data_IF_410669125223
#
_entry.id   IF_410669125223
#
_cell.length_a   1.000
_cell.length_b   1.000
_cell.length_c   1.000
_cell.angle_alpha   90.00
_cell.angle_beta   90.00
_cell.angle_gamma   90.00
#
_symmetry.space_group_name_H-M   'P 1'
#
loop_
_entity.id
_entity.type
_entity.pdbx_description
1 polymer ?
#
# COMPACT_ATOMS: atom_id res chain seq x y z
N UNK A 1 -21.05 33.37 -45.68
CA UNK A 1 -21.58 32.87 -44.62
C UNK A 1 -21.21 31.75 -44.04
N UNK A 2 -20.23 31.85 -43.53
CA UNK A 2 -19.22 30.57 -43.38
C UNK A 2 -18.71 30.85 -41.79
N UNK A 3 -19.47 29.88 -40.90
CA UNK A 3 -19.19 30.39 -39.18
C UNK A 3 -17.75 29.70 -39.54
N UNK A 4 -16.97 30.42 -38.58
CA UNK A 4 -15.42 29.99 -38.62
C UNK A 4 -15.82 29.29 -37.10
N UNK A 5 -15.65 27.94 -36.74
CA UNK A 5 -15.57 26.94 -36.01
C UNK A 5 -14.61 27.48 -34.70
N UNK A 6 -14.49 28.47 -34.08
CA UNK A 6 -13.43 28.59 -32.49
C UNK A 6 -13.31 27.35 -32.10
N UNK A 7 -11.52 26.75 -32.14
CA UNK A 7 -11.57 25.85 -31.29
C UNK A 7 -11.54 26.21 -29.72
N UNK A 8 -12.30 24.99 -28.97
CA UNK A 8 -12.74 25.68 -27.92
C UNK A 8 -11.77 25.07 -26.72
N UNK A 9 -11.36 26.11 -26.27
CA UNK A 9 -10.57 26.58 -25.04
C UNK A 9 -10.50 25.52 -24.16
N UNK A 10 -9.42 24.64 -23.75
CA UNK A 10 -9.50 23.20 -22.67
C UNK A 10 -9.63 24.08 -21.82
N UNK A 11 -11.42 23.86 -21.18
CA UNK A 11 -11.31 24.45 -19.26
C UNK A 11 -10.25 23.29 -18.55
N UNK A 12 -9.74 24.23 -18.15
CA UNK A 12 -8.68 23.74 -16.90
C UNK A 12 -9.42 23.58 -15.71
N UNK A 13 -10.43 22.56 -15.80
CA UNK A 13 -10.93 22.08 -14.58
C UNK A 13 -9.92 22.17 -13.58
N UNK A 14 -9.78 22.63 -12.31
CA UNK A 14 -8.94 23.06 -10.99
C UNK A 14 -9.14 21.51 -10.78
N UNK A 15 -8.06 20.48 -10.70
CA UNK A 15 -7.44 19.43 -10.22
C UNK A 15 -8.15 19.05 -8.53
N UNK A 16 -8.53 17.80 -8.69
CA UNK A 16 -9.12 17.58 -7.06
C UNK A 16 -8.07 18.77 -5.95
N UNK A 17 -8.13 19.11 -4.81
CA UNK A 17 -7.39 20.02 -4.10
C UNK A 17 -6.88 19.06 -3.11
N UNK A 18 -7.50 17.88 -3.12
CA UNK A 18 -6.68 16.90 -2.07
C UNK A 18 -6.91 15.27 -2.46
N UNK A 19 -6.52 14.29 -1.41
CA UNK A 19 -7.15 13.35 -1.72
C UNK A 19 -8.57 12.52 -0.72
N UNK A 20 -9.02 13.36 -0.20
CA UNK A 20 -10.15 13.06 0.17
C UNK A 20 -11.63 12.77 -0.71
N UNK A 21 -12.74 11.91 -0.37
CA UNK A 21 -13.91 11.99 -0.48
C UNK A 21 -14.42 12.40 0.97
N UNK A 22 -15.94 12.23 1.10
CA UNK A 22 -16.88 12.02 1.68
C UNK A 22 -16.46 10.71 1.80
N UNK A 23 -16.74 9.71 1.43
CA UNK A 23 -16.80 8.42 1.87
C UNK A 23 -14.98 7.89 2.69
N UNK A 24 -13.83 8.34 2.14
CA UNK A 24 -12.65 8.45 2.81
C UNK A 24 -13.15 9.34 4.30
N UNK A 25 -13.68 10.76 4.44
CA UNK A 25 -13.46 11.89 5.59
C UNK A 25 -14.69 10.57 6.81
N UNK A 26 -15.34 10.04 6.57
CA UNK A 26 -16.05 9.15 6.93
C UNK A 26 -15.29 7.82 7.95
N UNK A 27 -14.79 7.30 6.66
CA UNK A 27 -13.87 5.97 7.05
C UNK A 27 -12.20 6.41 8.01
N UNK A 28 -12.37 7.93 7.79
CA UNK A 28 -10.92 8.54 8.55
C UNK A 28 -11.58 8.65 10.10
N UNK A 29 -12.88 9.08 9.82
CA UNK A 29 -13.55 9.52 11.39
C UNK A 29 -13.88 8.39 12.04
N UNK A 30 -14.45 7.25 11.13
CA UNK A 30 -14.38 6.21 11.86
C UNK A 30 -13.20 5.28 12.84
N UNK A 31 -12.09 4.97 11.96
CA UNK A 31 -11.06 4.75 12.33
C UNK A 31 -10.95 5.43 13.53
N UNK A 32 -10.60 6.52 13.53
CA UNK A 32 -10.17 7.71 14.74
C UNK A 32 -10.82 7.47 15.91
N UNK A 33 -12.17 7.40 15.39
CA UNK A 33 -13.11 7.30 16.70
C UNK A 33 -12.65 5.64 16.78
N UNK A 34 -12.56 4.54 16.36
CA UNK A 34 -11.91 3.40 16.74
C UNK A 34 -10.65 2.84 17.20
N UNK A 35 -9.71 4.07 16.84
CA UNK A 35 -8.36 4.00 17.66
C UNK A 35 -8.50 4.52 18.86
N UNK A 36 -9.28 5.64 19.05
CA UNK A 36 -9.64 6.52 20.84
C UNK A 36 -10.05 5.11 21.75
N UNK A 37 -11.21 4.96 21.11
CA UNK A 37 -11.99 3.38 21.32
C UNK A 37 -10.86 2.55 21.95
N UNK A 38 -10.18 2.16 20.89
CA UNK A 38 -8.97 1.00 21.55
C UNK A 38 -8.13 1.03 22.42
N UNK A 39 -7.71 2.65 22.61
CA UNK A 39 -7.03 3.32 23.59
C UNK A 39 -7.78 2.69 24.80
N UNK A 40 -8.79 3.91 25.44
CA UNK A 40 -9.21 3.09 26.07
C UNK A 40 -9.54 2.24 27.05
N UNK A 41 -10.01 1.38 25.66
CA UNK A 41 -10.21 -0.02 26.35
C UNK A 41 -9.30 -0.74 26.77
N UNK A 42 -8.00 -0.69 25.73
CA UNK A 42 -6.67 -1.39 26.15
C UNK A 42 -5.72 -0.79 27.60
N UNK A 43 -6.29 0.37 28.11
CA UNK A 43 -5.56 0.91 29.22
C UNK A 43 -6.50 1.07 30.33
N UNK A 44 -7.87 1.22 30.28
CA UNK A 44 -8.71 1.53 31.47
C UNK A 44 -9.79 0.72 31.45
N UNK A 45 -10.27 -0.23 30.47
CA UNK A 45 -11.15 -1.45 30.61
C UNK A 45 -10.52 -2.50 30.63
N UNK A 46 -9.93 -2.91 29.88
CA UNK A 46 -9.30 -4.64 30.08
C UNK A 46 -8.66 -4.61 31.23
N UNK A 47 -8.59 -5.44 31.76
CA UNK A 47 -8.44 -6.13 33.29
C UNK A 47 -6.56 -6.50 32.82
N UNK A 48 -5.37 -6.51 33.40
CA UNK A 48 -4.55 -7.21 33.58
C UNK A 48 -4.84 -8.94 33.50
N UNK A 49 -4.16 -9.85 32.11
CA UNK A 49 -4.28 -11.18 32.24
C UNK A 49 -3.43 -11.77 33.26
N UNK A 50 -4.47 -13.07 33.43
CA UNK A 50 -3.77 -13.85 34.80
C UNK A 50 -2.33 -14.29 34.96
N UNK A 51 -1.96 -14.33 33.47
CA UNK A 51 -0.41 -15.24 32.95
C UNK A 51 0.31 -14.05 32.32
N UNK A 52 0.08 -13.08 31.63
CA UNK A 52 0.73 -12.06 30.75
C UNK A 52 0.70 -10.69 32.02
N UNK A 53 -0.01 -10.49 32.74
CA UNK A 53 -0.03 -9.53 33.19
C UNK A 53 -1.12 -8.00 32.89
N UNK A 54 -0.02 -6.92 32.83
CA UNK A 54 -0.20 -5.62 31.73
C UNK A 54 0.63 -5.96 30.67
N UNK A 55 1.27 -7.12 30.12
CA UNK A 55 2.03 -7.32 29.03
C UNK A 55 0.76 -7.42 27.94
N UNK A 56 -0.49 -8.18 28.29
CA UNK A 56 -1.23 -7.96 27.37
C UNK A 56 -2.00 -7.37 26.36
N UNK A 57 -1.55 -6.16 26.79
CA UNK A 57 -1.83 -4.36 26.10
C UNK A 57 -1.35 -4.48 25.16
N UNK A 58 -0.17 -4.75 24.77
CA UNK A 58 0.56 -4.65 23.66
C UNK A 58 0.16 -6.15 22.56
N UNK A 59 -0.74 -6.95 22.87
CA UNK A 59 -1.19 -7.57 21.81
C UNK A 59 -2.41 -7.23 21.39
N UNK A 60 -2.81 -6.00 21.54
CA UNK A 60 -4.38 -5.14 21.11
C UNK A 60 -3.82 -4.37 19.95
N UNK A 61 -2.22 -4.00 20.13
CA UNK A 61 -1.58 -3.51 18.81
C UNK A 61 -0.81 -4.30 18.06
N UNK A 62 -0.18 -5.56 18.67
CA UNK A 62 0.73 -6.84 17.67
C UNK A 62 0.09 -7.57 16.91
N UNK A 63 -1.31 -8.34 17.56
CA UNK A 63 -2.26 -8.94 16.67
C UNK A 63 -2.99 -8.37 15.89
N UNK A 64 -3.51 -7.39 15.67
CA UNK A 64 -3.87 -7.02 15.32
C UNK A 64 -2.97 -5.91 13.80
N UNK A 65 -2.11 -5.95 14.02
CA UNK A 65 -0.73 -5.71 13.20
C UNK A 65 -0.02 -6.59 12.20
N UNK A 66 -0.47 -7.89 12.82
CA UNK A 66 -0.10 -8.80 12.26
C UNK A 66 -0.86 -9.57 10.99
N UNK A 67 -2.04 -9.63 11.47
CA UNK A 67 -3.22 -9.40 11.08
C UNK A 67 -3.49 -8.84 9.75
N UNK A 68 -3.16 -7.56 9.93
CA UNK A 68 -3.55 -6.64 8.56
C UNK A 68 -2.02 -6.65 7.99
N UNK A 69 -0.99 -6.99 8.37
CA UNK A 69 0.38 -7.45 7.28
C UNK A 69 -0.18 -8.52 6.55
N UNK A 70 -0.50 -9.87 6.89
CA UNK A 70 -0.69 -10.67 6.24
C UNK A 70 -2.29 -10.52 5.09
N UNK A 71 -2.99 -9.28 5.63
CA UNK A 71 -4.02 -8.98 4.46
C UNK A 71 -3.41 -8.13 3.28
N UNK A 72 -2.55 -7.56 3.50
CA UNK A 72 -1.13 -6.37 2.84
C UNK A 72 -0.84 -7.50 1.60
N UNK A 73 -0.19 -8.55 2.16
CA UNK A 73 0.48 -9.27 1.08
C UNK A 73 -0.40 -10.25 0.67
N UNK A 74 -1.54 -10.45 1.07
CA UNK A 74 -2.81 -10.95 -0.05
C UNK A 74 -3.55 -10.25 -0.98
N UNK A 75 -3.91 -8.81 -0.47
CA UNK A 75 -4.09 -7.78 -1.38
C UNK A 75 -2.88 -7.30 -2.64
N UNK A 76 -1.95 -7.04 -2.00
CA UNK A 76 -0.44 -7.55 -3.25
C UNK A 76 -0.56 -8.43 -3.76
N UNK A 77 -0.89 -9.44 -3.48
CA UNK A 77 -0.63 -11.03 -4.36
C UNK A 77 -2.17 -10.93 -5.78
N UNK A 78 -3.09 -10.35 -5.01
CA UNK A 78 -4.45 -10.57 -5.77
C UNK A 78 -4.41 -9.04 -6.92
N UNK A 79 -3.85 -8.10 -6.22
CA UNK A 79 -3.93 -6.65 -7.23
C UNK A 79 -2.50 -7.12 -8.49
N UNK A 80 -1.28 -7.88 -8.04
CA UNK A 80 -0.32 -8.74 -8.62
C UNK A 80 -0.90 -9.64 -9.95
N UNK A 81 -1.44 -10.36 -9.58
CA UNK A 81 -2.00 -11.52 -10.26
C UNK A 81 -3.34 -11.07 -11.28
N UNK A 82 -3.72 -9.77 -10.95
CA UNK A 82 -5.26 -9.51 -11.24
C UNK A 82 -4.32 -8.67 -12.93
N UNK A 83 -3.42 -7.66 -12.61
CA UNK A 83 -2.73 -6.78 -13.09
C UNK A 83 -1.53 -8.28 -14.38
N UNK A 84 -1.81 -9.47 -13.94
CA UNK A 84 -0.49 -10.06 -14.99
C UNK A 84 -1.64 -10.42 -15.77
N UNK A 85 -2.73 -10.52 -15.52
CA UNK A 85 -3.86 -11.25 -16.24
C UNK A 85 -4.43 -10.20 -17.19
N UNK A 86 -4.53 -8.91 -16.91
CA UNK A 86 -5.50 -7.73 -17.62
C UNK A 86 -4.32 -6.53 -17.90
N UNK A 87 -3.34 -6.27 -17.65
CA UNK A 87 -2.57 -5.11 -17.74
C UNK A 87 -2.70 -4.01 -17.19
N UNK A 88 -3.71 -4.06 -16.35
CA UNK A 88 -4.25 -3.13 -15.60
C UNK A 88 -3.68 -1.81 -14.31
N UNK A 89 -3.43 -0.58 -14.74
CA UNK A 89 -2.72 0.15 -13.55
C UNK A 89 -3.23 0.18 -12.73
N UNK A 90 -4.95 0.29 -12.36
CA UNK A 90 -5.31 0.19 -11.10
C UNK A 90 -4.84 -0.99 -10.42
N UNK A 91 -4.72 -2.52 -10.62
CA UNK A 91 -4.16 -3.27 -10.27
C UNK A 91 -3.14 -3.58 -9.83
N UNK A 92 -2.24 -2.39 -10.52
CA UNK A 92 -0.62 -2.30 -10.20
C UNK A 92 -0.76 -1.33 -9.59
N UNK A 93 -1.17 -0.56 -9.25
CA UNK A 93 -1.24 1.16 -8.50
C UNK A 93 -1.30 0.13 -6.98
N UNK A 94 -2.82 -0.54 -6.70
CA UNK A 94 -3.13 -1.48 -5.40
C UNK A 94 -2.40 -2.28 -5.16
N UNK A 95 -1.65 -2.26 -5.68
CA UNK A 95 -0.59 -3.86 -5.50
C UNK A 95 0.35 -3.51 -4.58
N UNK A 96 1.04 -2.09 -5.36
CA UNK A 96 1.87 -1.19 -4.43
C UNK A 96 1.83 -0.88 -3.58
N UNK A 97 0.17 0.29 -3.66
CA UNK A 97 -0.20 0.84 -2.29
C UNK A 97 -0.12 0.04 -1.27
N UNK A 98 -0.93 -1.03 -1.10
CA UNK A 98 -0.97 -2.41 -0.63
C UNK A 98 0.22 -2.39 0.20
N UNK A 99 1.56 -2.97 -0.40
CA UNK A 99 2.76 -3.11 -0.05
C UNK A 99 3.34 -2.30 0.46
N UNK A 100 3.23 -1.04 0.23
CA UNK A 100 3.67 0.39 0.77
C UNK A 100 3.00 0.36 2.55
N UNK A 101 1.93 0.12 2.31
CA UNK A 101 1.10 0.04 4.18
C UNK A 101 1.69 -0.96 4.88
N UNK A 102 1.45 -2.33 4.13
CA UNK A 102 1.99 -3.76 4.41
C UNK A 102 3.61 -3.15 5.28
N UNK A 103 4.46 -2.60 4.30
CA UNK A 103 5.67 -2.99 4.90
C UNK A 103 5.87 -1.83 6.20
N UNK A 104 4.59 -0.86 6.53
CA UNK A 104 4.54 -0.10 8.27
C UNK A 104 4.26 -1.15 9.02
N UNK A 105 2.93 -1.92 8.85
CA UNK A 105 2.42 -2.86 9.90
C UNK A 105 2.93 -4.17 9.87
N UNK A 106 4.10 -4.49 9.08
CA UNK A 106 5.02 -5.56 9.11
C UNK A 106 6.32 -5.15 10.40
N UNK A 107 6.34 -4.03 10.03
CA UNK A 107 7.59 -3.11 10.62
C UNK A 107 6.88 -2.89 12.23
N UNK A 108 5.88 -2.33 12.20
CA UNK A 108 5.10 -2.54 13.92
C UNK A 108 5.07 -3.84 14.29
N UNK A 109 4.16 -4.78 13.66
CA UNK A 109 4.54 -5.84 14.18
C UNK A 109 5.96 -6.56 14.82
N UNK A 110 6.80 -6.27 14.08
CA UNK A 110 7.75 -6.77 14.42
C UNK A 110 8.58 -5.74 15.63
N UNK A 111 8.37 -4.70 15.56
CA UNK A 111 9.28 -3.85 16.38
C UNK A 111 7.87 -4.07 17.77
N UNK A 112 6.56 -4.38 18.24
CA UNK A 112 5.69 -4.91 19.20
C UNK A 112 6.61 -5.94 19.75
N UNK A 113 6.15 -7.03 18.61
CA UNK A 113 7.14 -8.80 18.92
C UNK A 113 8.22 -8.21 19.91
N UNK A 114 9.24 -7.77 19.46
CA UNK A 114 10.16 -7.73 20.00
C UNK A 114 10.43 -7.00 21.30
N UNK A 115 9.21 -5.82 21.92
CA UNK A 115 9.04 -5.21 22.56
C UNK A 115 8.38 -6.22 23.87
N UNK A 116 6.98 -7.28 23.76
CA UNK A 116 6.96 -8.31 24.10
C UNK A 116 7.43 -9.46 24.35
N UNK A 117 8.93 -9.47 23.61
CA UNK A 117 9.69 -10.57 23.70
C UNK A 117 10.49 -10.77 25.00
N UNK A 118 11.26 -9.06 25.46
CA UNK A 118 12.34 -8.79 26.44
C UNK A 118 11.26 -9.09 28.01
N UNK A 119 10.22 -8.81 28.47
CA UNK A 119 9.32 -9.37 29.38
C UNK A 119 8.78 -11.03 29.45
N UNK A 120 8.76 -11.88 28.27
CA UNK A 120 8.28 -12.99 28.27
C UNK A 120 9.28 -13.77 28.04
N UNK A 121 10.74 -13.85 27.65
CA UNK A 121 11.14 -14.72 27.42
C UNK A 121 12.75 -14.06 27.79
N UNK A 122 12.90 -12.76 28.48
CA UNK A 122 13.58 -12.16 28.57
C UNK A 122 15.05 -11.42 27.87
N UNK A 123 14.31 -11.58 26.66
CA UNK A 123 15.54 -10.74 25.26
C UNK A 123 14.20 -10.37 24.27
N UNK A 124 14.76 -9.04 23.16
CA UNK A 124 14.41 -8.55 22.70
C UNK A 124 14.08 -9.46 20.81
N UNK A 125 15.16 -9.90 21.36
CA UNK A 125 14.99 -11.19 19.75
C UNK A 125 15.58 -12.77 19.86
N UNK A 126 15.11 -13.74 19.07
CA UNK A 126 15.81 -15.23 19.36
C UNK A 126 15.47 -15.51 17.76
N UNK A 127 16.30 -16.34 17.24
CA UNK A 127 16.38 -16.37 15.98
C UNK A 127 15.49 -18.02 15.68
N UNK A 128 14.61 -17.91 16.26
CA UNK A 128 13.72 -18.76 16.25
C UNK A 128 12.89 -19.17 14.66
N UNK A 129 12.06 -20.16 14.22
CA UNK A 129 11.04 -20.24 12.75
C UNK A 129 10.36 -19.31 12.90
N UNK A 130 9.52 -18.38 13.72
CA UNK A 130 8.32 -17.22 14.00
C UNK A 130 9.17 -16.29 13.75
N UNK A 131 9.84 -15.39 14.05
CA UNK A 131 10.60 -14.04 14.26
C UNK A 131 11.56 -14.29 12.83
N UNK A 132 12.36 -15.54 13.00
CA UNK A 132 12.89 -15.60 11.49
C UNK A 132 12.12 -15.25 10.59
N UNK A 133 11.33 -16.09 10.05
CA UNK A 133 10.25 -15.34 9.06
C UNK A 133 9.88 -14.70 8.67
N UNK A 134 9.43 -14.42 10.00
CA UNK A 134 8.49 -13.10 10.20
C UNK A 134 9.75 -11.87 9.55
N UNK A 135 10.73 -11.87 9.65
CA UNK A 135 11.77 -11.03 9.38
C UNK A 135 12.22 -11.42 8.14
N UNK A 136 12.41 -12.37 7.22
CA UNK A 136 12.18 -12.50 5.89
C UNK A 136 11.00 -12.02 5.31
N UNK A 137 9.81 -12.05 5.76
CA UNK A 137 8.59 -11.81 5.18
C UNK A 137 8.78 -9.91 5.00
N UNK A 138 9.32 -9.30 6.35
CA UNK A 138 9.75 -8.09 6.00
C UNK A 138 10.62 -7.79 5.12
N UNK A 139 11.15 -8.10 4.69
CA UNK A 139 12.59 -7.74 4.08
C UNK A 139 11.47 -8.28 2.55
N UNK A 140 11.07 -9.32 2.02
CA UNK A 140 10.81 -9.40 1.05
C UNK A 140 9.69 -8.62 0.40
N UNK A 141 9.26 -7.65 1.87
CA UNK A 141 7.93 -6.41 1.23
C UNK A 141 9.17 -4.87 0.80
N UNK A 142 10.16 -5.18 1.55
CA UNK A 142 11.00 -4.16 1.62
C UNK A 142 11.84 -3.97 -0.10
N UNK A 143 12.18 -5.38 -0.23
CA UNK A 143 12.47 -5.88 -1.54
C UNK A 143 11.27 -5.87 -3.26
N UNK A 144 10.34 -6.06 -2.26
CA UNK A 144 9.43 -5.42 -3.51
C UNK A 144 9.56 -4.16 -3.75
N UNK A 145 9.27 -3.61 -2.67
CA UNK A 145 9.07 -2.20 -3.22
C UNK A 145 10.44 -1.22 -3.74
N UNK A 146 11.50 -2.03 -3.53
CA UNK A 146 13.09 -1.27 -3.62
C UNK A 146 13.40 -2.14 -5.17
N UNK A 147 12.42 -3.45 -5.26
CA UNK A 147 12.32 -3.37 -6.93
C UNK A 147 11.66 -2.27 -8.19
N UNK A 148 10.43 -1.97 -7.28
CA UNK A 148 9.48 -0.88 -7.72
C UNK A 148 10.18 0.44 -8.21
N UNK A 149 11.43 0.39 -7.83
CA UNK A 149 12.28 1.76 -7.27
C UNK A 149 13.71 1.68 -8.52
N UNK A 150 13.74 0.33 -9.10
CA UNK A 150 14.47 0.55 -10.14
C UNK A 150 14.15 0.79 -11.56
N UNK A 151 15.40 1.90 -12.12
CA UNK A 151 14.90 2.36 -13.36
C UNK A 151 14.75 1.52 -14.66
N UNK A 152 13.54 1.56 -15.64
CA UNK A 152 13.11 1.04 -16.10
C UNK A 152 11.86 1.52 -16.90
N UNK A 153 11.32 0.70 -18.32
CA UNK A 153 10.20 0.78 -18.36
C UNK A 153 9.14 0.51 -17.55
N UNK A 154 7.28 1.18 -17.26
CA UNK A 154 6.54 1.44 -16.32
C UNK A 154 6.22 0.04 -16.38
N UNK A 155 5.53 -0.73 -17.51
CA UNK A 155 5.11 -1.91 -17.66
C UNK A 155 6.03 -2.96 -17.32
N UNK A 156 7.30 -3.03 -17.64
CA UNK A 156 8.61 -3.84 -17.69
C UNK A 156 8.72 -3.73 -16.14
N UNK A 157 9.04 -2.84 -15.07
CA UNK A 157 8.86 -2.60 -14.06
C UNK A 157 7.69 -3.15 -13.13
N UNK A 158 6.53 -2.75 -13.29
CA UNK A 158 5.40 -3.23 -12.99
C UNK A 158 4.82 -4.80 -12.74
N UNK A 159 5.72 -5.48 -13.70
CA UNK A 159 5.53 -6.64 -14.43
C UNK A 159 5.97 -7.98 -13.36
N UNK A 160 7.67 -6.89 -13.41
CA UNK A 160 8.73 -7.90 -12.46
C UNK A 160 8.16 -7.74 -11.10
N UNK A 161 7.57 -6.56 -10.54
CA UNK A 161 7.16 -5.96 -9.52
C UNK A 161 6.07 -7.31 -8.75
N UNK A 162 4.55 -7.56 -9.96
CA UNK A 162 3.95 -8.21 -9.65
C UNK A 162 4.31 -9.77 -9.77
N UNK A 163 5.31 -10.13 -10.60
CA UNK A 163 5.65 -11.91 -10.32
C UNK A 163 6.54 -11.64 -8.59
N UNK A 164 7.28 -10.91 -8.16
CA UNK A 164 7.97 -10.97 -6.55
C UNK A 164 6.40 -10.67 -6.02
N UNK A 165 5.48 -9.79 -6.18
CA UNK A 165 4.44 -9.93 -4.72
C UNK A 165 3.14 -10.99 -5.03
N UNK A 166 3.19 -11.76 -5.90
CA UNK A 166 2.88 -13.15 -5.94
C UNK A 166 3.87 -14.12 -5.43
N UNK A 167 4.90 -13.78 -5.78
CA UNK A 167 6.05 -15.50 -4.45
C UNK A 167 6.01 -14.96 -3.44
N UNK A 168 5.91 -13.68 -2.97
CA UNK A 168 6.45 -12.78 -1.86
C UNK A 168 4.71 -13.34 -0.54
N UNK A 169 3.63 -14.11 -1.03
CA UNK A 169 2.56 -14.20 -0.65
C UNK A 169 2.71 -15.46 0.36
N UNK A 170 3.80 -16.25 -0.51
CA UNK A 170 3.79 -17.88 -0.18
C UNK A 170 5.04 -17.74 1.15
N UNK A 171 5.38 -16.79 1.89
CA UNK A 171 5.91 -16.59 2.96
C UNK A 171 4.61 -16.72 4.24
N UNK A 172 3.76 -16.18 4.00
CA UNK A 172 2.30 -16.20 4.72
C UNK A 172 2.18 -17.19 5.72
N UNK A 173 1.90 -18.40 4.74
CA UNK A 173 1.68 -19.50 5.82
C UNK A 173 2.93 -20.29 5.95
N UNK A 174 4.00 -20.12 5.61
CA UNK A 174 5.05 -20.09 6.60
C UNK A 174 5.09 -19.63 7.61
N UNK A 175 5.33 -18.77 7.91
CA UNK A 175 5.12 -18.01 9.14
C UNK A 175 4.18 -18.18 10.03
N UNK A 176 2.52 -18.02 9.58
CA UNK A 176 1.18 -18.69 10.34
C UNK A 176 1.80 -20.25 10.89
N UNK A 177 2.07 -20.81 9.95
CA UNK A 177 2.21 -22.41 10.24
C UNK A 177 3.70 -22.22 11.06
N UNK A 178 4.66 -21.82 11.40
CA UNK A 178 5.63 -21.77 11.43
C UNK A 178 5.79 -22.25 13.10
N UNK A 179 4.92 -22.21 13.86
CA UNK A 179 4.72 -22.55 15.58
C UNK A 179 4.35 -24.19 15.76
N UNK A 180 3.65 -24.38 14.63
CA UNK A 180 2.80 -25.91 14.45
C UNK A 180 3.82 -26.62 13.81
N UNK A 181 5.22 -26.44 12.61
CA UNK A 181 5.95 -27.04 12.24
C UNK A 181 7.40 -27.13 12.72
N UNK A 182 7.71 -26.16 13.71
CA UNK A 182 8.81 -26.11 14.56
C UNK A 182 9.22 -25.85 15.82
N UNK A 183 9.79 -26.16 16.65
CA UNK A 183 10.14 -25.98 18.01
C UNK A 183 9.90 -24.66 18.12
N UNK A 184 9.36 -23.98 18.39
CA UNK A 184 9.25 -22.12 18.84
C UNK A 184 8.95 -21.67 20.12
N UNK A 185 9.60 -20.64 20.62
CA UNK A 185 9.07 -20.29 21.83
C UNK A 185 8.07 -19.09 22.02
N UNK A 186 7.75 -19.22 20.78
CA UNK A 186 6.39 -18.15 20.34
C UNK A 186 5.16 -18.66 20.50
N UNK A 187 4.01 -17.75 21.34
CA UNK A 187 2.50 -18.87 21.30
C UNK A 187 1.97 -18.96 20.30
N UNK A 188 1.39 -20.08 20.54
CA UNK A 188 0.38 -20.72 19.57
C UNK A 188 -0.44 -19.89 18.96
N UNK A 189 -1.09 -19.64 17.39
CA UNK A 189 -2.09 -18.30 17.01
C UNK A 189 -3.36 -18.93 17.78
N UNK A 190 -3.74 -17.87 18.61
CA UNK A 190 -4.73 -18.32 19.42
C UNK A 190 -6.11 -17.48 18.33
N UNK A 191 -6.50 -18.05 17.20
CA UNK A 191 -7.08 -17.22 16.48
C UNK A 191 -8.43 -17.85 16.08
N UNK A 192 -9.53 -17.11 16.08
CA UNK A 192 -10.98 -17.67 15.52
C UNK A 192 -11.44 -19.08 16.19
N UNK A 193 -10.79 -19.68 15.74
CA UNK A 193 -11.19 -21.29 15.69
C UNK A 193 -10.53 -22.08 16.95
N UNK A 194 -10.10 -21.64 17.69
CA UNK A 194 -9.26 -22.05 19.24
C UNK A 194 -9.42 -20.92 20.40
N UNK A 195 -11.43 -21.09 20.28
CA UNK A 195 -11.87 -20.00 21.52
C UNK A 195 -11.23 -20.50 22.65
N UNK A 196 -10.28 -20.14 23.09
CA UNK A 196 -10.12 -20.72 24.76
C UNK A 196 -11.60 -19.62 25.49
N UNK A 197 -12.47 -20.35 26.20
CA UNK A 197 -13.22 -19.77 27.22
C UNK A 197 -12.11 -18.96 27.90
N UNK A 198 -11.33 -19.24 28.20
CA UNK A 198 -10.12 -18.59 29.26
C UNK A 198 -10.23 -16.96 28.61
N UNK A 199 -10.12 -16.59 27.93
CA UNK A 199 -10.08 -14.73 27.72
C UNK A 199 -10.95 -14.37 27.90
N UNK A 200 -11.03 -13.26 28.80
CA UNK A 200 -12.15 -12.69 29.55
C UNK A 200 -12.28 -11.75 28.75
N UNK A 201 -13.99 -11.69 28.81
CA UNK A 201 -14.98 -10.90 27.97
C UNK A 201 -14.06 -9.50 27.06
N UNK A 202 -13.33 -8.63 28.16
CA UNK A 202 -12.76 -7.80 28.23
C UNK A 202 -11.59 -7.70 27.01
N UNK A 203 -10.88 -8.15 27.39
CA UNK A 203 -9.59 -8.76 26.88
C UNK A 203 -9.84 -9.05 25.13
N UNK A 204 -10.60 -10.38 24.81
CA UNK A 204 -11.14 -10.80 24.01
C UNK A 204 -12.22 -9.25 23.09
N UNK A 205 -12.45 -8.97 23.65
CA UNK A 205 -13.51 -7.55 22.87
C UNK A 205 -12.69 -6.49 21.79
N UNK A 206 -11.64 -6.28 23.43
CA UNK A 206 -10.51 -5.18 23.33
C UNK A 206 -9.73 -5.67 21.56
N UNK A 207 -9.10 -7.17 21.80
CA UNK A 207 -8.17 -7.51 20.65
C UNK A 207 -9.52 -7.56 19.46
N UNK A 208 -10.87 -7.42 19.76
CA UNK A 208 -11.43 -7.44 18.61
C UNK A 208 -11.21 -6.24 17.75
N UNK A 209 -11.65 -5.34 18.42
CA UNK A 209 -12.12 -3.67 18.64
C UNK A 209 -10.58 -3.25 17.50
N UNK A 210 -9.17 -4.02 18.72
CA UNK A 210 -8.12 -4.07 18.00
C UNK A 210 -8.01 -4.17 16.60
N UNK A 211 -7.86 -5.49 15.98
CA UNK A 211 -8.36 -6.01 14.44
C UNK A 211 -9.62 -5.27 13.55
N UNK A 212 -10.39 -4.40 13.72
CA UNK A 212 -11.81 -3.62 13.24
C UNK A 212 -10.59 -2.42 13.03
N UNK A 213 -10.02 -1.90 14.00
CA UNK A 213 -10.00 -0.89 14.24
C UNK A 213 -8.43 -0.40 13.35
N UNK A 214 -7.97 -1.20 13.28
CA UNK A 214 -6.59 -1.20 11.98
C UNK A 214 -6.84 -1.82 10.85
N UNK A 215 -7.63 -2.60 10.76
CA UNK A 215 -8.70 -3.03 9.23
C UNK A 215 -9.21 -2.04 8.67
N UNK A 216 -9.74 -0.89 9.13
CA UNK A 216 -10.11 -0.12 8.96
C UNK A 216 -9.03 0.91 8.62
N UNK A 217 -8.11 1.42 9.31
CA UNK A 217 -6.77 2.25 9.49
C UNK A 217 -5.84 1.65 8.03
N UNK A 218 -5.74 0.11 7.63
CA UNK A 218 -5.23 -0.37 6.76
C UNK A 218 -6.12 0.35 5.54
N UNK A 219 -7.60 0.14 5.78
CA UNK A 219 -8.11 0.25 4.22
C UNK A 219 -8.35 1.57 3.97
N UNK A 220 -7.95 2.67 4.97
CA UNK A 220 -8.06 4.40 4.49
C UNK A 220 -6.65 4.77 4.53
N UNK A 221 -5.33 4.33 5.04
CA UNK A 221 -4.57 4.33 4.02
C UNK A 221 -4.28 3.98 2.96
N UNK A 222 -4.38 2.58 2.42
CA UNK A 222 -4.06 2.26 0.56
C UNK A 222 -4.99 2.98 0.34
N UNK A 223 -6.37 3.31 0.67
CA UNK A 223 -6.88 4.32 -0.55
C UNK A 223 -6.55 5.45 -0.38
N UNK A 224 -5.76 6.17 0.44
CA UNK A 224 -5.06 7.35 0.20
C UNK A 224 -3.66 6.85 -0.27
N UNK A 225 -3.25 6.26 -0.45
CA UNK A 225 -1.69 6.32 -1.05
C UNK A 225 -2.02 5.40 -2.50
N UNK A 226 -2.97 5.24 -2.72
CA UNK A 226 -3.71 4.27 -3.77
C UNK A 226 -3.91 5.86 -4.98
N UNK A 227 -4.44 6.84 -4.39
CA UNK A 227 -4.84 8.74 -4.80
C UNK A 227 -3.72 8.62 -5.12
N UNK A 228 -2.74 8.96 -4.05
CA UNK A 228 -1.44 9.37 -4.56
C UNK A 228 -0.73 9.30 -5.78
N UNK A 229 -0.48 7.70 -5.97
CA UNK A 229 -0.31 7.28 -6.48
C UNK A 229 -0.85 7.35 -8.14
N UNK A 230 -2.05 7.28 -8.28
CA UNK A 230 -2.94 7.61 -9.58
C UNK A 230 -2.80 8.92 -9.45
N UNK A 231 -3.24 10.17 -8.89
CA UNK A 231 -2.81 11.50 -9.82
C UNK A 231 -1.29 11.58 -9.82
N UNK A 232 -0.20 11.18 -9.05
CA UNK A 232 1.18 10.95 -10.06
C UNK A 232 1.73 10.65 -11.10
N UNK A 233 0.73 9.48 -11.66
CA UNK A 233 0.28 8.92 -12.76
C UNK A 233 -0.09 9.63 -13.47
N UNK A 234 -0.70 10.23 -13.61
CA UNK A 234 -1.78 11.25 -13.97
C UNK A 234 -1.25 12.44 -14.39
N UNK A 235 -0.42 12.87 -13.26
CA UNK A 235 0.62 14.14 -14.03
C UNK A 235 1.53 13.81 -14.88
N UNK A 236 2.10 13.03 -14.65
CA UNK A 236 3.45 12.18 -15.76
C UNK A 236 3.17 12.42 -16.96
N UNK A 237 1.46 11.43 -17.15
CA UNK A 237 1.36 11.27 -18.65
C UNK A 237 1.11 12.83 -19.05
N UNK A 238 0.43 13.64 -18.71
CA UNK A 238 -0.28 15.18 -18.79
C UNK A 238 1.11 15.66 -19.31
N UNK A 239 2.18 15.72 -18.69
CA UNK A 239 3.25 16.21 -18.75
C UNK A 239 4.31 15.85 -19.91
N UNK A 240 3.99 14.44 -20.06
CA UNK A 240 4.46 13.50 -21.43
C UNK A 240 3.63 13.74 -22.44
N UNK A 241 2.34 14.20 -22.92
CA UNK A 241 1.37 15.02 -23.90
C UNK A 241 1.70 15.80 -24.05
N UNK A 242 1.51 17.35 -23.35
CA UNK A 242 2.21 18.52 -23.40
C UNK A 242 3.39 18.36 -24.12
N UNK A 243 4.44 18.12 -23.99
CA UNK A 243 5.62 17.84 -24.41
C UNK A 243 6.04 17.23 -25.66
N UNK A 244 5.22 16.32 -25.57
CA UNK A 244 4.51 15.93 -27.45
C UNK A 244 4.34 17.08 -28.31
N UNK A 245 2.74 17.83 -27.66
CA UNK A 245 2.28 18.38 -28.44
C UNK A 245 3.36 19.94 -28.52
N UNK A 246 4.22 19.93 -28.14
CA UNK A 246 5.51 21.19 -28.52
C UNK A 246 6.16 21.13 -29.08
N UNK A 247 7.03 19.43 -29.55
CA UNK A 247 7.75 19.04 -30.40
C UNK A 247 6.73 19.27 -31.68
N UNK A 248 5.92 18.88 -31.58
CA UNK A 248 4.64 18.44 -32.76
C UNK A 248 4.66 20.26 -33.35
N UNK A 249 4.37 21.03 -32.18
CA UNK A 249 4.16 22.05 -33.11
C UNK A 249 5.87 22.62 -33.99
N UNK A 250 6.78 22.62 -32.92
CA UNK A 250 7.90 23.06 -33.75
C UNK A 250 8.18 22.87 -35.03
N UNK A 251 8.14 21.27 -35.42
CA UNK A 251 8.20 20.68 -36.45
C UNK A 251 7.46 21.19 -37.12
N UNK A 252 6.31 21.64 -37.56
CA UNK A 252 5.59 22.13 -38.14
C UNK A 252 5.69 23.61 -38.38
N UNK A 253 5.99 24.53 -37.34
CA UNK A 253 6.60 25.53 -37.56
C UNK A 253 7.98 25.77 -38.41
N UNK A 254 8.99 25.08 -38.37
CA UNK A 254 10.06 25.15 -38.91
C UNK A 254 9.53 24.12 -40.55
N UNK A 255 8.76 23.50 -40.52
CA UNK A 255 8.23 23.31 -41.93
C UNK A 255 7.51 23.91 -42.97
N UNK A 256 6.77 24.79 -42.00
CA UNK A 256 6.02 26.26 -42.44
C UNK A 256 6.97 27.53 -42.95
N UNK A 257 8.16 27.35 -42.30
CA UNK A 257 8.88 28.07 -42.72
C UNK A 257 10.47 27.84 -43.74
N UNK A 258 10.49 26.56 -43.67
CA UNK A 258 11.09 25.91 -45.58
C UNK A 258 10.43 26.05 -45.98
N UNK A 259 9.28 25.92 -46.27
CA UNK A 259 8.01 25.86 -47.42
C UNK A 259 8.26 27.57 -48.17
N UNK A 260 8.04 28.37 -47.00
CA UNK A 260 8.06 29.96 -47.70
C UNK A 260 9.27 30.68 -47.48
N UNK A 261 10.49 30.06 -47.21
CA UNK A 261 11.35 30.22 -48.10
C UNK A 261 11.66 29.32 -49.64
N UNK A 262 11.46 28.76 -49.79
CA UNK A 262 11.63 27.72 -50.99
C UNK A 262 10.45 28.88 -52.24
N UNK A 263 9.64 29.13 -51.79
CA UNK A 263 8.54 29.73 -52.99
C UNK A 263 8.89 31.06 -52.78
N UNK A 264 9.77 32.22 -51.50
CA UNK A 264 10.22 33.21 -52.15
C UNK A 264 11.26 33.50 -52.54
N UNK A 265 12.49 32.34 -52.85
CA UNK A 265 13.58 31.64 -53.83
C UNK A 265 13.13 31.27 -55.30
N UNK A 266 11.70 30.91 -55.52
CA UNK A 266 11.41 30.50 -56.71
C UNK A 266 10.53 31.75 -57.42
N UNK A 267 10.12 32.81 -57.01
CA UNK A 267 9.30 33.41 -57.99
C UNK A 267 10.67 34.67 -57.79
N UNK A 268 11.74 34.89 -57.21
CA UNK A 268 12.62 35.85 -57.57
C UNK A 268 13.45 35.16 -59.09
N UNK A 269 12.77 35.08 -59.95
CA UNK A 269 13.66 34.40 -61.17
C UNK A 269 12.39 34.16 -61.92
N UNK A 270 12.28 35.30 -62.58
CA UNK A 270 11.33 36.02 -64.15
C UNK A 270 12.54 36.27 -64.87
N UNK A 271 12.77 35.69 -66.66
CA UNK A 271 13.67 36.60 -66.99
C UNK A 271 13.49 37.85 -67.70
#
# INVERSE_FOLDING_TARGET
>A
MTESRHPAEGRNRPGPAGTSSAGTKVLGLVTIAGLVTLVLFAFVFSPADTDLGETVRIMYVHVPSAIVTYLAFALTAVGSAVYLKNRSEFWDLLAWSSAEIGVLFCGLMLVTGMLWGRPTWGTYWVWDARLTSTAVMFLLYVGYLALRRVPGEGEVVARRAAVVGLGAVLIVPIVHKSVDWWRSLHQEATTLGQLDPEIDGLQYFTLFLGMAAFGCLFVWLVMHRFRVAYLARQVESSGLQAAIAERRAEAVGDGSAAESRQTSTSEGVSP
#
